data_IF_700673531524
#
_entry.id   IF_700673531524
#
_cell.length_a   1.000
_cell.length_b   1.000
_cell.length_c   1.000
_cell.angle_alpha   90.00
_cell.angle_beta   90.00
_cell.angle_gamma   90.00
#
_symmetry.space_group_name_H-M   'P 1'
#
loop_
_entity.id
_entity.type
_entity.pdbx_description
1 polymer ?
#
# COMPACT_ATOMS: atom_id res chain seq x y z
N UNK A 1 -7.12 -18.27 26.23
CA UNK A 1 -7.41 -17.15 25.41
C UNK A 1 -6.56 -15.94 26.15
N UNK A 2 -5.46 -15.24 25.41
CA UNK A 2 -4.78 -14.30 25.98
C UNK A 2 -5.69 -13.09 25.51
N UNK A 3 -6.48 -12.34 26.76
CA UNK A 3 -7.45 -11.42 26.15
C UNK A 3 -6.13 -10.54 25.23
N UNK A 4 -6.73 -9.87 23.94
CA UNK A 4 -5.87 -8.63 23.02
C UNK A 4 -5.79 -7.68 24.13
N UNK A 5 -4.56 -7.06 24.26
CA UNK A 5 -4.07 -5.87 25.08
C UNK A 5 -4.27 -4.34 24.50
N UNK A 6 -5.00 -4.50 23.08
CA UNK A 6 -5.47 -3.57 22.52
C UNK A 6 -6.64 -3.85 22.48
N UNK A 7 -8.13 -2.71 22.42
CA UNK A 7 -9.10 -2.73 21.91
C UNK A 7 -9.81 -2.49 23.38
N UNK A 8 -8.72 -2.71 24.53
CA UNK A 8 -9.54 -2.17 26.02
C UNK A 8 -9.26 -1.09 26.44
N UNK A 9 -8.83 -0.10 25.61
CA UNK A 9 -8.19 1.45 25.92
C UNK A 9 -9.86 2.11 26.32
N UNK A 10 -10.11 3.03 26.67
CA UNK A 10 -11.37 3.84 27.29
C UNK A 10 -12.39 4.58 25.85
N UNK A 11 -11.29 4.68 25.02
CA UNK A 11 -11.49 6.05 24.31
C UNK A 11 -10.71 5.06 22.96
N UNK A 12 -10.34 3.81 22.75
CA UNK A 12 -10.81 2.83 21.44
C UNK A 12 -11.72 2.83 20.82
N UNK A 13 -11.86 2.93 19.24
CA UNK A 13 -12.84 2.51 18.34
C UNK A 13 -13.54 1.12 18.59
N UNK A 14 -14.82 0.91 18.68
CA UNK A 14 -15.41 -0.78 18.90
C UNK A 14 -15.30 -1.45 17.40
N UNK A 15 -15.92 -0.36 16.68
CA UNK A 15 -16.71 -0.63 15.17
C UNK A 15 -15.65 -0.04 13.89
N UNK A 16 -14.99 1.12 14.18
CA UNK A 16 -14.17 1.18 12.83
C UNK A 16 -12.88 0.47 13.11
N UNK A 17 -11.92 0.15 12.04
CA UNK A 17 -10.62 -0.34 12.21
C UNK A 17 -9.35 1.26 12.76
N UNK A 18 -9.02 0.71 13.67
CA UNK A 18 -7.58 1.30 13.95
C UNK A 18 -6.56 0.46 14.24
N UNK A 19 -4.95 0.49 14.14
CA UNK A 19 -4.07 0.99 14.18
C UNK A 19 -3.77 -0.21 16.11
N UNK A 20 -2.88 -0.85 16.09
CA UNK A 20 -2.68 -1.35 17.79
C UNK A 20 -2.12 -0.10 18.83
N UNK A 21 -1.27 0.69 17.80
CA UNK A 21 -1.11 2.27 18.82
C UNK A 21 -0.32 3.07 17.06
N UNK A 22 -0.46 3.95 17.63
CA UNK A 22 0.35 5.06 17.15
C UNK A 22 -0.11 5.76 15.78
N UNK A 23 0.16 6.59 15.07
CA UNK A 23 -0.35 7.20 14.22
C UNK A 23 -0.85 6.58 12.92
N UNK A 24 -2.04 6.58 11.90
CA UNK A 24 -2.33 5.87 10.63
C UNK A 24 -3.30 7.06 10.31
N UNK A 25 -3.22 7.11 9.09
CA UNK A 25 -4.34 8.07 8.04
C UNK A 25 -4.81 6.74 7.03
N UNK A 26 -4.93 7.37 5.86
CA UNK A 26 -5.31 6.70 4.76
C UNK A 26 -5.49 5.02 4.60
N UNK A 27 -6.12 4.19 4.50
CA UNK A 27 -6.28 2.64 4.01
C UNK A 27 -5.87 2.89 2.78
N UNK A 28 -5.19 1.93 2.49
CA UNK A 28 -4.70 1.72 1.52
C UNK A 28 -4.76 0.14 0.92
N UNK A 29 -4.47 -0.29 -0.55
CA UNK A 29 -4.68 -1.45 -0.90
C UNK A 29 -5.28 -2.52 -0.64
N UNK A 30 -6.88 -1.99 -0.33
CA UNK A 30 -8.04 -2.89 0.34
C UNK A 30 -8.33 -4.25 -0.87
N UNK A 31 -7.87 -5.79 -0.49
CA UNK A 31 -7.91 -6.37 -1.62
C UNK A 31 -8.75 -7.79 -0.97
N UNK A 32 -9.33 -8.72 -0.96
CA UNK A 32 -9.38 -10.00 -0.81
C UNK A 32 -9.14 -10.87 -1.66
N UNK A 33 -8.19 -11.87 -1.10
CA UNK A 33 -7.54 -12.90 -1.50
C UNK A 33 -7.53 -14.05 -0.84
N UNK A 34 -8.01 -14.86 -1.18
CA UNK A 34 -7.32 -16.77 -0.72
C UNK A 34 -8.37 -16.45 0.94
N UNK A 35 -9.75 -16.48 0.59
CA UNK A 35 -10.48 -16.21 2.05
C UNK A 35 -10.20 -15.11 3.06
N UNK A 36 -9.43 -14.04 3.12
CA UNK A 36 -9.17 -12.98 3.64
C UNK A 36 -9.00 -11.76 3.07
N UNK A 37 -9.61 -10.57 3.22
CA UNK A 37 -9.18 -9.25 2.93
C UNK A 37 -8.38 -8.86 3.66
N UNK A 38 -7.47 -8.12 2.94
CA UNK A 38 -6.13 -7.51 3.04
C UNK A 38 -6.28 -5.83 3.20
N UNK A 39 -6.06 -5.36 4.32
CA UNK A 39 -6.21 -3.98 4.45
C UNK A 39 -4.77 -3.47 4.80
N UNK A 40 -4.22 -2.48 3.83
CA UNK A 40 -2.88 -1.91 4.19
C UNK A 40 -3.43 -0.27 5.13
N UNK A 41 -2.68 0.07 5.53
CA UNK A 41 -2.73 1.63 5.71
C UNK A 41 -1.57 2.56 6.27
N UNK A 42 -1.33 3.75 6.15
CA UNK A 42 -0.35 4.51 6.43
C UNK A 42 -0.25 4.77 7.80
N UNK A 43 1.41 4.38 8.39
CA UNK A 43 1.42 4.42 9.40
C UNK A 43 2.44 4.72 10.03
N UNK A 44 3.14 5.49 11.10
CA UNK A 44 3.83 5.41 11.39
C UNK A 44 4.31 4.61 12.93
N UNK A 45 5.05 3.73 12.63
CA UNK A 45 5.18 2.57 13.74
C UNK A 45 5.39 2.91 15.19
N UNK A 46 6.47 4.88 14.92
CA UNK A 46 7.07 4.94 16.30
C UNK A 46 6.33 6.12 17.33
N UNK A 47 5.79 6.74 16.57
CA UNK A 47 5.07 7.95 16.92
C UNK A 47 3.79 8.11 16.79
N UNK A 48 2.77 9.55 17.32
CA UNK A 48 1.76 9.81 17.29
C UNK A 48 1.37 11.06 16.59
N UNK A 49 2.02 10.84 15.79
CA UNK A 49 1.82 12.37 14.75
C UNK A 49 2.54 11.79 13.20
N UNK A 50 1.87 12.58 11.78
CA UNK A 50 2.56 12.46 10.99
C UNK A 50 4.23 12.19 10.45
N UNK A 51 4.85 11.76 9.55
CA UNK A 51 6.49 11.54 9.76
C UNK A 51 6.25 9.77 9.63
N UNK A 52 7.76 9.39 9.14
CA UNK A 52 7.92 7.99 8.89
C UNK A 52 7.12 7.43 8.81
N UNK A 53 6.13 7.04 7.38
CA UNK A 53 5.34 6.82 6.66
C UNK A 53 5.88 5.34 6.39
N UNK A 54 4.96 4.36 7.03
CA UNK A 54 5.00 2.78 6.28
C UNK A 54 4.08 2.24 6.14
N UNK A 55 3.92 1.22 5.20
CA UNK A 55 2.37 0.45 5.50
C UNK A 55 2.11 -0.14 6.32
N UNK A 56 1.18 -0.01 7.08
CA UNK A 56 0.79 -1.25 8.07
C UNK A 56 -0.04 -1.84 7.30
N UNK A 57 -0.41 -3.34 8.01
CA UNK A 57 -1.05 -3.98 7.51
C UNK A 57 -1.98 -5.09 8.68
N UNK A 58 -3.19 -5.29 7.69
CA UNK A 58 -3.75 -6.22 8.96
C UNK A 58 -4.81 -7.33 7.66
N UNK A 59 -5.35 -8.37 8.26
CA UNK A 59 -6.02 -8.99 7.58
C UNK A 59 -7.61 -9.53 8.69
N UNK A 60 -8.58 -10.02 7.96
CA UNK A 60 -9.76 -10.09 8.33
C UNK A 60 -10.72 -11.27 7.34
N UNK A 61 -11.32 -12.07 7.68
CA UNK A 61 -12.81 -12.94 7.46
C UNK A 61 -14.20 -12.16 6.95
N UNK A 62 -14.41 -11.29 7.56
CA UNK A 62 -15.65 -10.73 7.70
C UNK A 62 -15.44 -8.95 7.46
N UNK A 63 -14.35 -8.25 7.30
CA UNK A 63 -14.76 -7.17 7.64
C UNK A 63 -14.62 -6.19 8.77
N UNK A 64 -15.07 -7.25 9.99
CA UNK A 64 -15.84 -6.35 11.43
C UNK A 64 -13.91 -6.71 12.43
N UNK A 65 -13.24 -7.85 12.22
CA UNK A 65 -12.85 -8.63 13.23
C UNK A 65 -10.99 -8.37 12.50
N UNK A 66 -10.66 -7.84 12.88
CA UNK A 66 -9.17 -7.83 12.14
C UNK A 66 -7.85 -8.36 12.91
N UNK A 67 -6.96 -8.77 12.38
CA UNK A 67 -5.51 -9.53 12.99
C UNK A 67 -4.46 -8.30 12.12
N UNK A 68 -4.03 -8.18 12.99
CA UNK A 68 -2.83 -7.12 12.52
C UNK A 68 -1.70 -7.87 12.41
N UNK A 69 -1.25 -7.51 10.89
CA UNK A 69 0.19 -8.28 10.33
C UNK A 69 1.30 -7.27 10.88
N UNK A 70 2.60 -7.61 10.68
CA UNK A 70 4.19 -7.31 10.26
C UNK A 70 3.66 -5.67 9.72
N UNK A 71 4.23 -4.89 9.50
CA UNK A 71 4.82 -3.99 8.46
C UNK A 71 5.19 -4.42 7.12
N UNK A 72 4.40 -3.83 5.85
CA UNK A 72 4.22 -4.38 5.01
C UNK A 72 5.25 -4.09 4.06
N UNK A 73 5.77 -2.74 4.26
CA UNK A 73 6.43 -1.64 3.66
C UNK A 73 7.85 -0.56 4.61
N UNK A 74 8.32 -0.55 4.42
CA UNK A 74 9.14 0.34 4.99
C UNK A 74 9.59 1.10 4.40
N UNK A 75 10.13 2.84 4.51
CA UNK A 75 10.72 3.54 3.94
C UNK A 75 12.19 2.86 3.50
N UNK A 76 12.50 3.35 2.14
CA UNK A 76 13.84 3.12 1.44
C UNK A 76 14.79 4.25 1.08
N UNK A 77 15.43 3.92 -0.15
CA UNK A 77 16.55 5.38 -0.40
C UNK A 77 15.51 5.97 -1.55
N UNK A 78 13.99 5.51 -2.22
CA UNK A 78 13.00 6.39 -2.79
C UNK A 78 11.99 7.11 -1.70
N UNK A 79 12.51 6.86 -0.32
CA UNK A 79 11.55 7.99 0.92
C UNK A 79 10.44 6.93 1.39
N UNK A 80 9.44 7.91 1.63
CA UNK A 80 8.43 7.23 2.70
C UNK A 80 7.36 6.46 1.97
N UNK A 81 6.72 5.62 2.41
CA UNK A 81 5.66 5.31 1.75
C UNK A 81 4.52 5.17 1.75
N UNK A 82 4.01 6.56 0.47
CA UNK A 82 2.79 6.60 0.47
C UNK A 82 1.55 6.11 0.01
N UNK A 83 0.26 6.93 -0.47
CA UNK A 83 -1.00 5.54 -0.27
C UNK A 83 -0.60 5.35 -1.75
N UNK A 84 -1.64 4.09 -1.84
CA UNK A 84 -1.38 3.32 -3.48
C UNK A 84 -2.53 2.09 -3.36
N UNK A 85 -2.30 1.03 -3.60
CA UNK A 85 -3.55 0.05 -3.88
C UNK A 85 -2.89 -1.35 -4.19
N UNK A 86 -3.48 -2.51 -4.04
CA UNK A 86 -3.48 -3.51 -4.60
C UNK A 86 -3.89 -4.49 -4.85
N UNK A 87 -3.96 -5.45 -5.49
CA UNK A 87 -4.49 -6.51 -6.79
C UNK A 87 -4.18 -7.68 -6.63
N UNK A 88 -4.80 -8.60 -7.09
CA UNK A 88 -4.59 -10.09 -7.68
C UNK A 88 -4.07 -10.18 -8.76
N UNK A 89 -2.91 -10.57 -8.92
CA UNK A 89 -2.76 -11.36 -10.23
C UNK A 89 -2.34 -12.15 -10.40
N UNK A 90 -3.66 -13.31 -11.17
CA UNK A 90 -4.31 -13.88 -11.13
C UNK A 90 -3.31 -14.88 -11.95
N UNK A 91 -2.85 -14.47 -13.49
CA UNK A 91 -2.36 -15.12 -14.27
C UNK A 91 -0.66 -14.98 -14.29
N UNK A 92 -0.12 -14.38 -13.54
CA UNK A 92 1.13 -13.87 -13.35
C UNK A 92 1.95 -13.00 -14.60
N UNK A 93 0.52 -11.62 -15.41
CA UNK A 93 1.17 -11.23 -16.06
C UNK A 93 2.35 -10.70 -15.49
N UNK A 94 3.02 -10.37 -14.26
CA UNK A 94 3.79 -9.69 -13.94
C UNK A 94 5.12 -9.95 -13.99
N UNK A 95 4.98 -11.46 -14.24
CA UNK A 95 6.27 -12.58 -14.45
C UNK A 95 6.94 -12.50 -12.61
N UNK A 96 5.94 -12.34 -11.63
CA UNK A 96 6.90 -11.91 -10.55
C UNK A 96 6.46 -13.48 -9.27
N UNK A 97 5.74 -14.70 -10.23
CA UNK A 97 4.75 -15.86 -9.39
C UNK A 97 5.25 -16.96 -10.10
N UNK A 98 6.13 -17.36 -11.16
CA UNK A 98 6.60 -18.63 -12.08
C UNK A 98 4.98 -18.95 -11.82
N UNK A 99 4.55 -18.24 -12.81
CA UNK A 99 3.53 -19.44 -13.31
C UNK A 99 2.07 -19.35 -12.50
N UNK A 100 2.49 -18.46 -11.14
CA UNK A 100 1.06 -18.87 -9.95
C UNK A 100 0.40 -17.35 -9.77
N UNK A 101 -0.50 -17.44 -9.45
CA UNK A 101 -1.55 -16.20 -8.87
C UNK A 101 -0.32 -15.41 -7.66
N UNK A 102 -0.82 -14.30 -7.28
CA UNK A 102 -0.20 -13.29 -6.02
C UNK A 102 -0.47 -12.31 -5.92
N UNK A 103 -0.18 -11.52 -4.92
CA UNK A 103 -0.44 -10.28 -4.56
C UNK A 103 0.32 -9.58 -5.13
N UNK A 104 0.32 -8.38 -5.84
CA UNK A 104 0.47 -6.59 -6.26
C UNK A 104 0.44 -5.51 -5.45
N UNK A 105 1.50 -4.73 -4.96
CA UNK A 105 1.45 -3.55 -4.94
C UNK A 105 1.83 -2.58 -5.73
N UNK A 106 0.84 -1.28 -5.98
CA UNK A 106 1.50 -0.10 -6.38
C UNK A 106 1.53 1.11 -5.35
N UNK A 107 2.32 1.57 -5.46
CA UNK A 107 2.08 2.71 -4.32
C UNK A 107 3.04 3.59 -4.85
N UNK A 108 2.85 5.15 -3.84
CA UNK A 108 4.08 6.59 -3.92
C UNK A 108 4.67 6.28 -2.95
N UNK A 109 6.13 6.56 -3.36
CA UNK A 109 7.30 6.44 -2.98
C UNK A 109 7.10 8.63 -2.69
N UNK A 110 7.93 8.43 -1.89
CA UNK A 110 8.06 10.56 -1.18
C UNK A 110 9.16 10.61 -0.80
N UNK A 111 10.08 10.79 -1.47
CA UNK A 111 11.41 11.33 -0.55
C UNK A 111 11.59 12.54 -0.75
N UNK A 112 11.60 13.39 0.42
CA UNK A 112 12.08 14.37 1.07
C UNK A 112 13.10 15.25 0.58
N UNK A 113 12.89 16.34 -0.86
CA UNK A 113 14.29 16.99 -1.28
C UNK A 113 14.74 18.61 -0.05
N UNK A 114 15.87 18.54 -0.07
CA UNK A 114 16.40 19.36 0.72
C UNK A 114 16.38 20.88 0.18
N UNK A 115 16.36 20.87 -1.16
CA UNK A 115 16.14 22.43 -1.40
C UNK A 115 14.79 22.78 -1.73
N UNK A 116 13.49 22.07 -1.83
CA UNK A 116 11.81 21.64 -2.58
C UNK A 116 11.25 21.94 -1.18
N UNK A 117 10.36 22.85 -1.48
CA UNK A 117 9.03 22.82 -0.08
C UNK A 117 7.84 21.65 -0.55
N UNK A 118 8.64 20.01 -1.24
CA UNK A 118 7.64 19.19 -1.38
C UNK A 118 8.72 17.56 -1.34
N UNK A 119 7.83 16.58 -1.50
CA UNK A 119 8.09 15.56 -2.09
C UNK A 119 8.28 15.16 -3.33
N UNK A 120 9.09 14.42 -3.29
CA UNK A 120 9.78 13.86 -4.82
C UNK A 120 8.70 12.30 -4.91
N UNK A 121 7.75 12.28 -5.70
CA UNK A 121 6.80 11.31 -5.30
C UNK A 121 6.87 10.42 -6.91
N UNK A 122 6.76 9.01 -6.91
CA UNK A 122 7.13 8.28 -7.84
C UNK A 122 6.79 7.29 -7.57
N UNK A 123 5.89 6.57 -8.59
CA UNK A 123 5.05 5.01 -8.63
C UNK A 123 6.23 4.00 -8.44
N UNK A 124 6.10 2.85 -7.29
CA UNK A 124 7.08 1.71 -7.24
C UNK A 124 5.79 0.68 -6.77
N UNK A 125 6.80 -0.35 -7.29
CA UNK A 125 5.65 -1.88 -7.20
C UNK A 125 6.65 -2.58 -6.00
N UNK A 126 5.97 -3.52 -5.41
CA UNK A 126 6.06 -4.48 -4.18
C UNK A 126 5.14 -5.45 -4.37
N UNK A 127 5.49 -6.69 -4.49
CA UNK A 127 4.77 -8.31 -4.36
C UNK A 127 4.94 -9.10 -3.34
N UNK A 128 3.90 -10.02 -2.67
CA UNK A 128 4.30 -11.13 -2.15
C UNK A 128 3.79 -12.36 -2.80
N UNK A 129 4.24 -13.22 -2.56
CA UNK A 129 4.38 -14.89 -2.95
C UNK A 129 3.88 -15.73 -2.06
N UNK A 130 3.19 -15.25 -0.40
CA UNK A 130 3.30 -15.86 0.84
C UNK A 130 1.76 -15.30 1.30
N UNK A 131 1.23 -14.71 0.49
CA UNK A 131 -0.49 -14.69 0.60
C UNK A 131 -0.42 -13.18 2.00
N UNK A 132 0.55 -12.25 1.42
CA UNK A 132 0.32 -11.26 2.20
C UNK A 132 1.29 -10.96 3.74
N UNK A 133 1.99 -12.42 3.65
CA UNK A 133 2.71 -12.49 5.13
C UNK A 133 4.36 -11.83 4.72
N UNK A 134 5.06 -11.86 3.75
CA UNK A 134 6.17 -11.16 3.78
C UNK A 134 6.08 -10.49 2.07
N UNK A 135 6.51 -9.12 1.94
CA UNK A 135 6.67 -8.22 0.88
C UNK A 135 8.13 -7.87 -0.07
N UNK A 136 8.17 -8.41 -1.48
CA UNK A 136 9.42 -7.80 -1.82
C UNK A 136 9.43 -6.60 -2.69
N UNK A 137 10.20 -5.78 -2.52
CA UNK A 137 9.91 -4.57 -3.53
C UNK A 137 10.94 -4.83 -4.73
N UNK A 138 10.41 -4.28 -5.83
CA UNK A 138 10.51 -4.64 -7.32
C UNK A 138 11.70 -4.16 -7.32
N UNK A 139 13.09 -4.96 -7.92
CA UNK A 139 14.35 -4.56 -8.12
C UNK A 139 14.20 -2.94 -8.66
N UNK A 140 13.21 -3.33 -10.21
CA UNK A 140 13.63 -2.52 -11.13
C UNK A 140 12.57 -0.66 -10.78
N UNK A 141 12.54 -0.47 -9.77
CA UNK A 141 11.52 0.78 -8.79
C UNK A 141 12.08 1.55 -8.96
N UNK A 142 12.20 2.94 -9.06
CA UNK A 142 10.44 2.97 -9.02
C UNK A 142 10.27 3.19 -10.84
N UNK A 143 9.13 2.17 -10.90
CA UNK A 143 8.46 2.14 -12.48
C UNK A 143 7.97 3.28 -13.14
N UNK A 144 7.70 4.45 -12.60
CA UNK A 144 7.55 6.04 -12.98
C UNK A 144 8.24 6.52 -12.40
N UNK A 145 8.83 7.13 -12.88
CA UNK A 145 9.70 8.22 -12.51
C UNK A 145 8.95 9.67 -12.69
N UNK A 146 9.66 10.66 -11.61
CA UNK A 146 8.68 11.82 -11.71
C UNK A 146 10.26 12.68 -10.81
N UNK A 147 10.24 13.59 -11.80
CA UNK A 147 10.94 14.83 -11.60
C UNK A 147 10.58 16.19 -11.00
N UNK A 148 9.57 16.45 -11.67
CA UNK A 148 9.09 18.30 -11.40
C UNK A 148 7.33 18.30 -10.80
N UNK A 149 7.02 17.15 -10.76
CA UNK A 149 5.49 17.13 -10.85
C UNK A 149 5.06 17.50 -8.96
N UNK A 150 4.59 18.20 -8.64
CA UNK A 150 3.67 17.96 -7.30
C UNK A 150 2.67 17.10 -7.59
N UNK A 151 1.98 16.50 -6.21
CA UNK A 151 1.03 15.57 -6.46
C UNK A 151 0.89 15.26 -7.38
N UNK A 152 1.94 13.92 -7.14
CA UNK A 152 1.62 12.70 -8.37
C UNK A 152 1.73 11.42 -7.71
N UNK A 153 0.67 10.91 -6.82
CA UNK A 153 0.52 10.15 -6.15
C UNK A 153 -1.02 9.41 -6.10
N UNK A 154 -1.00 8.83 -5.26
CA UNK A 154 -2.31 7.85 -5.12
C UNK A 154 -2.79 6.78 -6.28
N UNK A 155 -1.86 5.93 -6.85
CA UNK A 155 -2.00 5.13 -7.97
C UNK A 155 -3.64 3.84 -7.04
N UNK A 156 -4.09 3.66 -8.59
CA UNK A 156 -5.29 2.98 -8.52
C UNK A 156 -4.86 2.37 -10.02
N UNK A 157 -4.71 1.11 -10.01
CA UNK A 157 -4.58 -0.20 -10.45
C UNK A 157 -6.19 -0.99 -10.60
N UNK A 158 -6.16 -1.54 -11.84
CA UNK A 158 -7.25 -2.48 -12.50
C UNK A 158 -7.14 -3.28 -13.40
N UNK A 159 -6.95 -4.66 -13.68
CA UNK A 159 -7.31 -5.45 -14.76
C UNK A 159 -8.35 -5.06 -15.87
N UNK A 160 -8.39 -4.42 -17.04
CA UNK A 160 -8.99 -4.31 -17.58
C UNK A 160 -8.98 -5.59 -18.83
N UNK A 161 -10.25 -6.00 -18.26
CA UNK A 161 -10.89 -7.78 -19.20
C UNK A 161 -10.57 -7.13 -20.67
N UNK A 162 -11.61 -6.23 -20.83
CA UNK A 162 -11.87 -5.81 -22.80
C UNK A 162 -10.34 -5.94 -23.48
N UNK A 163 -9.64 -5.16 -23.12
CA UNK A 163 -8.59 -4.71 -23.64
C UNK A 163 -7.25 -5.97 -23.27
N UNK A 164 -7.52 -6.83 -22.07
CA UNK A 164 -6.50 -7.54 -21.91
C UNK A 164 -5.27 -6.81 -21.06
N UNK A 165 -5.16 -6.44 -20.58
CA UNK A 165 -4.24 -4.95 -19.65
C UNK A 165 -4.68 -4.27 -18.72
N UNK A 166 -3.62 -3.80 -17.58
CA UNK A 166 -3.78 -3.27 -16.58
C UNK A 166 -3.64 -1.53 -16.89
N UNK A 167 -4.53 -1.44 -16.26
CA UNK A 167 -4.84 0.22 -16.41
C UNK A 167 -4.61 1.04 -15.26
N UNK A 168 -3.73 1.77 -15.38
CA UNK A 168 -3.31 2.73 -13.80
C UNK A 168 -4.01 3.94 -14.42
N UNK A 169 -4.33 4.42 -12.97
CA UNK A 169 -4.59 6.06 -12.78
C UNK A 169 -3.66 6.08 -11.51
N UNK A 170 -3.28 7.45 -11.95
CA UNK A 170 -2.25 8.61 -10.85
C UNK A 170 -3.17 9.68 -11.13
N UNK A 171 -3.36 10.58 -9.69
CA UNK A 171 -3.34 11.91 -9.51
C UNK A 171 -1.87 12.73 -9.81
N UNK A 172 -2.20 13.60 -10.75
CA UNK A 172 -1.30 14.59 -11.06
C UNK A 172 -1.39 16.51 -10.48
N UNK A 173 -1.63 16.81 -9.54
CA UNK A 173 -2.35 17.61 -9.02
C UNK A 173 -3.76 18.18 -9.32
N UNK A 174 -4.18 19.06 -10.67
CA UNK A 174 -5.20 19.00 -10.93
C UNK A 174 -5.72 18.26 -12.46
N UNK A 175 -4.92 17.10 -12.67
CA UNK A 175 -4.88 16.40 -13.52
C UNK A 175 -4.93 14.95 -13.07
N UNK A 176 -5.66 13.84 -13.84
CA UNK A 176 -5.05 12.35 -13.72
C UNK A 176 -4.07 11.98 -15.30
N UNK A 177 -3.27 10.94 -14.85
CA UNK A 177 -2.71 10.48 -15.83
C UNK A 177 -3.42 8.89 -16.04
N UNK A 178 -3.43 8.50 -17.17
CA UNK A 178 -3.58 7.03 -17.14
C UNK A 178 -2.50 6.37 -17.49
N UNK A 179 -2.32 4.97 -17.54
CA UNK A 179 -0.91 4.36 -17.68
C UNK A 179 -1.52 2.78 -18.49
N UNK A 180 -0.96 2.75 -19.22
CA UNK A 180 -1.57 0.78 -19.68
C UNK A 180 -0.39 0.29 -19.96
N UNK A 181 -0.41 -1.40 -19.18
CA UNK A 181 1.04 -2.33 -19.29
C UNK A 181 0.02 -3.59 -19.64
#
# INVERSE_FOLDING_TARGET
>A
MVQSKYYSEKFRPQIHFSPPKNWMNDPNGLVYYKDEYHLFYQHNPVENRWGNIHWGHAVSEDLIHWKHLDIALYPDQFGLMFSGCAVVDKDDTSGFFNGKEGLVVIYTTALPQKSKDFYLQQQSIAYSKDKGRTWHKYEGNPVIENDTQRDFRDPKVIWHQKTESWIMVVTNGKKVNFYEA
#
